data_IF_530081896402
#
_entry.id   IF_530081896402
#
_cell.length_a   1.000
_cell.length_b   1.000
_cell.length_c   1.000
_cell.angle_alpha   90.00
_cell.angle_beta   90.00
_cell.angle_gamma   90.00
#
_symmetry.space_group_name_H-M   'P 1'
#
loop_
_entity.id
_entity.type
_entity.pdbx_description
1 polymer ?
#
# COMPACT_ATOMS: atom_id res chain seq x y z
N UNK A 1 13.10 -5.55 0.12
CA UNK A 1 12.28 -5.00 1.47
C UNK A 1 13.71 -3.90 1.78
N UNK A 2 13.44 -3.73 2.70
CA UNK A 2 14.33 -2.80 3.92
C UNK A 2 15.27 -3.53 4.82
N UNK A 3 15.68 -5.02 5.13
CA UNK A 3 16.21 -5.76 5.04
C UNK A 3 17.17 -6.30 3.73
N UNK A 4 18.44 -6.27 3.92
CA UNK A 4 19.18 -6.13 2.68
C UNK A 4 19.77 -7.62 2.51
N UNK A 5 20.22 -7.59 3.85
CA UNK A 5 20.76 -9.83 3.40
C UNK A 5 19.41 -10.65 3.54
N UNK A 6 18.17 -10.30 3.83
CA UNK A 6 17.22 -11.33 3.42
C UNK A 6 16.58 -11.33 2.13
N UNK A 7 17.18 -10.20 1.50
CA UNK A 7 16.52 -9.82 -0.27
C UNK A 7 17.69 -10.57 -0.67
N UNK A 8 18.99 -10.30 -0.88
CA UNK A 8 19.86 -11.26 -1.34
C UNK A 8 20.33 -12.47 -0.71
N UNK A 9 19.97 -13.13 -0.10
CA UNK A 9 19.36 -14.35 0.22
C UNK A 9 18.67 -15.38 -0.62
N UNK A 10 17.53 -14.15 -0.98
CA UNK A 10 16.24 -15.13 -2.00
C UNK A 10 16.88 -14.09 -3.33
N UNK A 11 18.11 -13.75 -3.74
CA UNK A 11 18.43 -13.43 -5.07
C UNK A 11 18.26 -12.04 -5.63
N UNK A 12 17.70 -11.55 -4.56
CA UNK A 12 17.03 -10.12 -5.10
C UNK A 12 18.64 -8.74 -5.00
N UNK A 13 18.13 -7.75 -5.50
CA UNK A 13 19.71 -7.09 -5.58
C UNK A 13 19.01 -5.67 -4.74
N UNK A 14 19.07 -4.61 -3.80
CA UNK A 14 19.31 -3.20 -3.74
C UNK A 14 18.77 -2.50 -4.84
N UNK A 15 19.43 -2.37 -5.80
CA UNK A 15 19.49 -1.38 -6.77
C UNK A 15 18.00 -1.90 -7.50
N UNK A 16 17.90 -3.03 -7.76
CA UNK A 16 16.60 -3.55 -8.56
C UNK A 16 15.25 -4.06 -8.18
N UNK A 17 15.56 -4.05 -6.63
CA UNK A 17 14.74 -4.34 -6.04
C UNK A 17 12.82 -3.80 -6.08
N UNK A 18 12.95 -2.52 -6.91
CA UNK A 18 11.92 -1.50 -6.72
C UNK A 18 11.25 -2.11 -8.28
N UNK A 19 12.01 -2.23 -9.42
CA UNK A 19 11.98 -2.06 -10.32
C UNK A 19 11.14 -3.50 -10.89
N UNK A 20 12.02 -4.74 -10.15
CA UNK A 20 11.36 -6.33 -9.25
C UNK A 20 9.60 -6.13 -8.79
N UNK A 21 9.75 -5.23 -7.97
CA UNK A 21 8.43 -4.98 -7.02
C UNK A 21 7.05 -4.27 -8.77
N UNK A 22 7.61 -3.38 -9.14
CA UNK A 22 6.62 -2.52 -10.05
C UNK A 22 6.38 -3.63 -10.78
N UNK A 23 6.80 -4.33 -11.89
CA UNK A 23 7.14 -5.33 -13.10
C UNK A 23 5.82 -6.35 -12.51
N UNK A 24 6.32 -7.59 -10.95
CA UNK A 24 5.45 -8.62 -10.70
C UNK A 24 4.32 -7.96 -10.31
N UNK A 25 4.40 -6.75 -9.93
CA UNK A 25 2.31 -6.44 -9.19
C UNK A 25 1.95 -5.84 -10.62
N UNK A 26 2.56 -5.20 -11.84
CA UNK A 26 1.44 -4.69 -13.35
C UNK A 26 1.45 -6.27 -13.79
N UNK A 27 1.95 -7.43 -13.58
CA UNK A 27 1.81 -8.81 -14.13
C UNK A 27 0.44 -9.38 -13.66
N UNK A 28 0.93 -9.20 -12.08
CA UNK A 28 -0.13 -9.68 -11.61
C UNK A 28 -1.67 -8.66 -11.34
N UNK A 29 -1.62 -7.52 -11.63
CA UNK A 29 -2.88 -6.44 -12.49
C UNK A 29 -3.56 -7.07 -13.29
N UNK A 30 -2.58 -7.20 -14.87
CA UNK A 30 -3.24 -7.96 -15.57
C UNK A 30 -3.50 -9.01 -15.33
N UNK A 31 -3.06 -9.86 -15.05
CA UNK A 31 -3.61 -11.27 -14.50
C UNK A 31 -5.36 -11.02 -13.42
N UNK A 32 -5.32 -10.62 -13.09
CA UNK A 32 -6.25 -9.97 -12.09
C UNK A 32 -7.29 -9.37 -12.95
N UNK A 33 -7.09 -8.45 -14.10
CA UNK A 33 -8.29 -7.55 -14.51
C UNK A 33 -8.33 -7.99 -16.03
N UNK A 34 -7.87 -9.14 -16.39
CA UNK A 34 -7.88 -9.56 -17.74
C UNK A 34 -8.12 -10.81 -17.87
N UNK A 35 -9.20 -11.23 -19.25
CA UNK A 35 -9.39 -12.78 -19.41
C UNK A 35 -8.06 -13.56 -19.55
N UNK A 36 -7.58 -12.88 -20.54
CA UNK A 36 -5.99 -13.71 -21.48
C UNK A 36 -4.98 -12.14 -20.83
N UNK A 37 -4.19 -12.66 -20.12
CA UNK A 37 -2.92 -11.73 -19.50
C UNK A 37 -2.02 -11.67 -20.24
N UNK A 38 -0.99 -10.90 -20.76
CA UNK A 38 0.44 -11.00 -21.58
C UNK A 38 1.21 -10.14 -20.47
N UNK A 39 3.00 -10.27 -20.07
CA UNK A 39 3.42 -9.02 -19.83
C UNK A 39 4.69 -8.90 -20.40
N UNK A 40 5.80 -8.07 -20.26
CA UNK A 40 6.72 -7.91 -21.24
C UNK A 40 8.05 -6.71 -20.60
N UNK A 41 8.41 -6.90 -19.17
CA UNK A 41 9.69 -6.94 -18.85
C UNK A 41 10.68 -7.10 -18.61
N UNK A 42 11.44 -6.01 -18.14
CA UNK A 42 12.60 -6.61 -17.94
C UNK A 42 13.44 -7.51 -16.95
N UNK A 43 12.27 -7.67 -16.23
CA UNK A 43 12.31 -8.61 -14.66
C UNK A 43 11.25 -9.55 -15.06
N UNK A 44 10.27 -9.77 -15.25
CA UNK A 44 9.43 -10.22 -15.70
C UNK A 44 9.23 -10.22 -17.18
N UNK A 45 8.93 -11.80 -17.85
CA UNK A 45 8.40 -12.22 -19.05
C UNK A 45 7.29 -13.20 -19.00
N UNK A 46 6.15 -13.13 -19.56
CA UNK A 46 4.85 -13.58 -19.47
C UNK A 46 4.12 -13.93 -21.08
N UNK A 47 4.25 -15.19 -21.22
CA UNK A 47 3.51 -15.28 -22.51
C UNK A 47 1.76 -15.04 -21.81
N UNK A 48 1.15 -15.13 -23.27
CA UNK A 48 -0.41 -15.27 -23.01
C UNK A 48 -0.65 -16.32 -21.88
N UNK A 49 -1.70 -16.04 -20.95
CA UNK A 49 -2.01 -17.17 -19.49
C UNK A 49 -3.18 -16.34 -19.29
N UNK A 50 -3.80 -17.42 -18.60
CA UNK A 50 -5.26 -17.12 -17.78
C UNK A 50 -5.24 -17.56 -16.20
N UNK A 51 -5.30 -16.72 -15.81
CA UNK A 51 -5.49 -16.96 -14.11
C UNK A 51 -7.24 -16.86 -13.53
N UNK A 52 -7.60 -18.03 -12.87
CA UNK A 52 -9.00 -18.06 -12.54
C UNK A 52 -9.08 -18.66 -10.82
N UNK A 53 -9.78 -18.34 -10.41
CA UNK A 53 -11.01 -17.29 -10.30
C UNK A 53 -10.28 -16.05 -10.05
N UNK A 54 -10.95 -14.78 -10.96
CA UNK A 54 -10.84 -13.94 -10.95
C UNK A 54 -10.96 -12.89 -9.51
N UNK A 55 -10.79 -11.71 -9.14
CA UNK A 55 -11.30 -10.70 -7.99
C UNK A 55 -12.44 -10.79 -8.02
N UNK A 56 -13.07 -10.63 -7.12
CA UNK A 56 -14.42 -10.25 -7.10
C UNK A 56 -14.73 -8.90 -7.03
N UNK A 57 -13.55 -8.22 -6.55
CA UNK A 57 -13.15 -6.65 -5.50
C UNK A 57 -13.20 -6.14 -7.70
N UNK A 58 -13.62 -4.73 -7.38
CA UNK A 58 -13.56 -4.21 -8.67
C UNK A 58 -12.64 -2.56 -8.27
N UNK A 59 -11.43 -2.31 -8.91
CA UNK A 59 -10.42 -1.39 -8.56
C UNK A 59 -10.24 -0.84 -9.76
N UNK A 60 -10.33 0.79 -9.89
CA UNK A 60 -9.89 2.01 -10.89
C UNK A 60 -10.83 1.20 -12.30
N UNK A 61 -11.86 1.17 -11.70
CA UNK A 61 -12.92 0.04 -13.05
C UNK A 61 -12.94 -1.31 -13.45
N UNK A 62 -11.53 -2.07 -12.91
CA UNK A 62 -11.63 -3.06 -13.59
C UNK A 62 -11.68 -4.67 -12.73
N UNK A 63 -11.50 -5.84 -12.65
CA UNK A 63 -11.89 -6.69 -11.49
C UNK A 63 -9.77 -6.56 -11.42
N UNK A 64 -9.86 -6.59 -9.60
CA UNK A 64 -8.35 -6.99 -9.13
C UNK A 64 -8.43 -6.93 -7.82
N UNK A 65 -6.92 -6.75 -7.05
CA UNK A 65 -6.61 -6.58 -5.74
C UNK A 65 -6.32 -4.93 -5.59
N UNK A 66 -7.11 -4.02 -4.44
CA UNK A 66 -5.74 -2.95 -4.12
C UNK A 66 -4.71 -3.60 -3.45
N UNK A 67 -4.36 -2.62 -4.10
CA UNK A 67 -2.22 -2.53 -4.31
C UNK A 67 -2.35 -1.38 -3.39
N UNK A 68 -1.28 -1.39 -2.25
CA UNK A 68 -1.20 -0.54 -1.05
C UNK A 68 0.63 -0.71 -1.10
N UNK A 69 1.11 0.45 -1.25
CA UNK A 69 2.56 0.44 -1.15
C UNK A 69 3.04 1.42 0.16
N UNK A 70 3.75 -0.17 0.98
CA UNK A 70 4.25 0.48 2.35
C UNK A 70 5.79 1.44 1.78
N UNK A 71 6.10 2.32 2.88
CA UNK A 71 7.57 3.35 2.59
C UNK A 71 7.51 4.24 3.06
N UNK A 72 9.09 4.75 3.55
CA UNK A 72 8.91 6.32 4.20
C UNK A 72 8.62 7.40 2.45
N UNK A 73 7.81 8.30 2.71
CA UNK A 73 7.69 9.77 1.74
C UNK A 73 8.88 9.90 1.01
N UNK A 74 8.51 10.30 -0.48
CA UNK A 74 9.45 10.30 -1.16
C UNK A 74 9.22 10.46 -2.40
N UNK A 75 10.06 11.14 -3.62
CA UNK A 75 9.40 11.34 -5.17
C UNK A 75 9.38 9.73 -5.40
N UNK A 76 10.25 8.95 -5.44
CA UNK A 76 10.05 7.45 -6.01
C UNK A 76 9.58 6.63 -5.26
N UNK A 77 8.72 7.00 -4.06
CA UNK A 77 7.71 6.35 -3.52
C UNK A 77 6.45 6.55 -4.24
N UNK A 78 6.21 7.53 -4.48
CA UNK A 78 4.90 8.98 -4.63
C UNK A 78 4.96 8.48 -6.55
N UNK A 79 5.83 8.32 -7.28
CA UNK A 79 5.69 8.13 -8.57
C UNK A 79 5.11 6.62 -8.75
N UNK A 80 5.89 5.69 -8.26
CA UNK A 80 5.44 4.44 -8.34
C UNK A 80 3.88 4.10 -7.40
N UNK A 81 4.08 5.00 -6.40
CA UNK A 81 2.20 5.06 -5.73
C UNK A 81 0.68 5.67 -7.19
N UNK A 82 1.53 6.45 -7.58
CA UNK A 82 0.74 7.23 -9.09
C UNK A 82 0.41 6.24 -9.84
N UNK A 83 1.56 5.50 -10.18
CA UNK A 83 1.39 4.76 -11.40
C UNK A 83 0.44 3.50 -11.85
N UNK A 84 1.21 2.67 -10.67
CA UNK A 84 0.66 1.37 -10.50
C UNK A 84 -0.39 0.95 -9.09
N UNK A 85 0.11 1.62 -7.71
CA UNK A 85 -0.92 1.77 -6.71
C UNK A 85 -2.39 2.18 -6.52
N UNK A 86 -3.00 1.73 -5.28
CA UNK A 86 -4.16 2.22 -5.20
C UNK A 86 -3.95 3.68 -4.28
N UNK A 87 -3.00 2.96 -3.05
CA UNK A 87 -2.68 3.92 -2.10
C UNK A 87 -1.44 3.57 -1.43
N UNK A 88 -1.20 4.36 -0.32
CA UNK A 88 0.30 4.50 0.65
C UNK A 88 -0.26 3.72 1.83
N UNK A 89 0.85 2.92 2.00
CA UNK A 89 0.31 2.64 3.78
C UNK A 89 1.63 2.48 4.49
N UNK A 90 1.77 4.20 4.74
CA UNK A 90 3.27 4.44 5.61
C UNK A 90 3.50 3.83 7.31
N UNK A 91 4.43 3.55 7.48
CA UNK A 91 4.52 3.13 8.73
C UNK A 91 4.35 4.22 10.21
N UNK A 92 3.67 4.25 11.23
CA UNK A 92 2.98 5.03 11.90
C UNK A 92 2.64 6.44 11.43
N UNK A 93 2.36 7.55 11.76
CA UNK A 93 1.70 8.97 11.22
C UNK A 93 2.91 9.88 10.86
N UNK A 94 3.98 9.93 11.24
CA UNK A 94 4.97 10.99 10.84
C UNK A 94 4.57 11.26 9.80
N UNK A 95 5.52 12.64 9.20
CA UNK A 95 5.30 13.22 7.90
C UNK A 95 4.20 12.96 7.28
N UNK A 96 3.22 11.98 7.46
CA UNK A 96 2.22 11.98 6.60
C UNK A 96 0.97 13.17 6.39
N UNK A 97 0.99 14.05 7.11
CA UNK A 97 0.50 15.45 6.69
C UNK A 97 1.40 16.39 5.61
N UNK A 98 2.68 16.10 6.10
CA UNK A 98 3.42 17.08 5.21
C UNK A 98 3.52 16.67 4.16
N UNK A 99 3.11 15.59 3.69
CA UNK A 99 3.39 14.83 2.50
C UNK A 99 2.49 14.59 2.09
N UNK A 100 0.86 14.96 1.93
CA UNK A 100 0.12 14.99 1.35
C UNK A 100 0.42 15.44 -0.12
N UNK A 101 0.82 16.76 0.11
CA UNK A 101 1.08 17.75 -1.32
C UNK A 101 1.56 17.34 -2.21
N UNK A 102 2.72 16.56 -1.86
CA UNK A 102 3.17 15.85 -3.05
C UNK A 102 3.04 14.64 -3.39
N UNK A 103 2.24 13.69 -2.63
CA UNK A 103 1.63 13.07 -3.29
C UNK A 103 0.85 12.87 -4.34
N UNK A 104 -0.39 14.00 -3.74
CA UNK A 104 -1.30 14.63 -4.75
C UNK A 104 -0.78 15.06 -6.11
N UNK A 105 0.45 15.80 -6.06
CA UNK A 105 1.15 16.26 -7.56
C UNK A 105 1.81 15.05 -7.97
N UNK A 106 1.95 13.93 -7.53
CA UNK A 106 2.38 12.39 -8.41
C UNK A 106 1.18 12.19 -8.68
N UNK A 107 0.55 11.84 -8.09
CA UNK A 107 -1.23 11.35 -8.61
C UNK A 107 -1.65 12.96 -10.06
N UNK A 108 -1.72 13.91 -10.18
CA UNK A 108 -1.88 14.73 -10.49
C UNK A 108 -0.81 14.83 -12.20
N UNK A 109 0.73 14.61 -11.92
CA UNK A 109 1.33 14.27 -12.98
C UNK A 109 1.48 13.40 -14.37
N UNK A 110 0.15 12.37 -13.62
CA UNK A 110 -0.23 10.77 -14.45
C UNK A 110 -1.79 10.94 -14.80
N UNK A 111 -2.50 12.31 -14.39
CA UNK A 111 -3.63 12.72 -14.87
C UNK A 111 -4.32 12.05 -13.99
N UNK A 112 -4.00 11.23 -12.81
CA UNK A 112 -5.11 10.94 -11.72
C UNK A 112 -5.27 11.62 -10.38
N UNK A 113 -6.61 11.51 -10.39
CA UNK A 113 -7.57 12.63 -9.16
C UNK A 113 -6.54 11.92 -7.91
N UNK A 114 -6.30 12.66 -7.04
CA UNK A 114 -5.84 12.10 -6.03
C UNK A 114 -6.32 12.03 -4.78
N UNK A 115 -7.63 12.26 -4.76
CA UNK A 115 -8.57 11.40 -3.90
C UNK A 115 -8.98 10.12 -4.37
N UNK A 116 -8.42 9.44 -5.52
CA UNK A 116 -8.21 8.14 -5.77
C UNK A 116 -6.97 7.54 -4.89
N UNK A 117 -6.43 8.03 -4.54
CA UNK A 117 -5.27 7.41 -4.01
C UNK A 117 -5.29 7.39 -1.90
N UNK A 118 -5.76 5.75 -1.97
CA UNK A 118 -5.81 5.97 -0.31
C UNK A 118 -4.46 5.67 0.78
N UNK A 119 -5.13 6.63 1.65
CA UNK A 119 -3.51 7.10 2.69
C UNK A 119 -4.47 6.13 3.93
N UNK A 120 -3.00 5.29 4.25
CA UNK A 120 -3.70 4.21 5.57
C UNK A 120 -2.30 3.97 6.50
N UNK A 121 -2.40 5.04 7.64
CA UNK A 121 -1.09 4.83 8.46
C UNK A 121 -0.89 3.84 9.33
N UNK A 122 -0.40 2.68 8.98
CA UNK A 122 -0.20 1.52 9.94
C UNK A 122 0.92 1.33 11.21
N UNK A 123 0.40 0.83 11.88
CA UNK A 123 1.00 0.60 13.32
C UNK A 123 0.67 1.76 14.12
N UNK A 124 0.19 2.25 13.59
CA UNK A 124 -0.24 3.96 14.44
C UNK A 124 -0.58 3.19 16.33
N UNK A 125 -0.28 3.77 17.18
CA UNK A 125 -0.64 3.77 18.83
C UNK A 125 -1.92 4.94 18.36
N UNK A 126 -3.15 4.71 19.06
CA UNK A 126 -4.17 5.10 19.54
C UNK A 126 -4.30 5.77 19.80
N UNK A 127 -4.76 7.33 19.79
CA UNK A 127 -5.18 8.41 20.70
C UNK A 127 -6.10 9.41 20.13
N UNK A 128 -6.87 9.96 20.30
CA UNK A 128 -8.46 10.24 20.47
C UNK A 128 -7.97 11.52 19.08
N UNK A 129 -6.72 12.97 19.65
CA UNK A 129 -6.63 13.69 18.93
C UNK A 129 -5.70 13.10 16.94
N UNK A 130 -5.04 12.63 17.38
CA UNK A 130 -4.01 11.71 16.47
C UNK A 130 -5.33 11.11 15.50
N UNK A 131 -6.22 10.30 15.79
CA UNK A 131 -7.62 10.17 15.37
C UNK A 131 -7.91 10.82 14.43
N UNK A 132 -8.72 11.69 14.92
CA UNK A 132 -9.05 13.13 14.66
C UNK A 132 -8.04 13.71 13.82
N UNK A 133 -7.16 13.98 13.31
CA UNK A 133 -5.84 14.72 12.78
C UNK A 133 -5.69 14.05 11.52
N UNK A 134 -6.09 12.76 11.82
CA UNK A 134 -6.06 11.71 10.17
C UNK A 134 -7.33 11.78 9.49
N UNK A 135 -8.17 12.08 10.28
CA UNK A 135 -9.85 12.31 9.88
C UNK A 135 -9.88 13.82 9.34
N UNK A 136 -9.48 14.58 9.94
CA UNK A 136 -9.37 16.31 9.17
C UNK A 136 -8.48 16.17 7.69
N UNK A 137 -7.22 15.08 7.61
CA UNK A 137 -6.76 14.95 6.62
C UNK A 137 -7.46 14.60 5.42
N UNK A 138 -8.45 13.55 5.51
CA UNK A 138 -9.84 12.62 4.71
C UNK A 138 -9.27 11.32 4.77
N UNK A 139 -8.40 11.32 5.97
CA UNK A 139 -7.95 9.34 5.55
C UNK A 139 -9.28 9.04 6.46
N UNK A 140 -9.49 8.20 5.79
CA UNK A 140 -10.88 6.96 6.37
C UNK A 140 -10.32 5.80 7.16
N UNK A 141 -9.23 5.50 7.18
CA UNK A 141 -8.74 3.61 7.47
C UNK A 141 -7.11 4.29 8.23
N UNK A 142 -7.72 3.80 9.29
CA UNK A 142 -5.66 3.69 10.14
C UNK A 142 -5.29 2.24 10.65
N UNK A 143 -4.51 1.38 10.76
CA UNK A 143 -4.37 0.03 10.92
C UNK A 143 -3.48 0.18 12.61
N UNK A 144 -4.27 -0.24 14.13
CA UNK A 144 -3.56 0.11 15.19
C UNK A 144 -2.58 -0.78 15.43
N UNK A 145 -1.45 -0.24 16.38
CA UNK A 145 -0.42 -1.32 16.73
C UNK A 145 -0.88 -2.14 17.71
N UNK A 146 -0.87 -3.46 17.50
CA UNK A 146 -0.36 -4.37 18.93
C UNK A 146 0.47 -4.99 19.37
N UNK A 147 0.96 -4.77 20.85
CA UNK A 147 2.32 -5.32 21.17
C UNK A 147 2.81 -6.37 20.86
N UNK A 148 3.92 -6.60 21.02
CA UNK A 148 5.05 -8.41 20.44
C UNK A 148 4.63 -8.92 21.82
N UNK A 149 3.48 -9.48 22.48
CA UNK A 149 3.62 -9.86 24.22
C UNK A 149 2.56 -11.07 24.18
N UNK A 150 2.65 -11.79 25.05
CA UNK A 150 1.82 -12.90 25.14
C UNK A 150 -0.02 -12.64 25.01
N UNK A 151 -0.76 -13.41 24.53
CA UNK A 151 -2.01 -13.85 23.75
C UNK A 151 -2.40 -13.13 25.11
N UNK A 152 -2.76 -13.20 26.69
CA UNK A 152 -3.74 -11.84 27.24
C UNK A 152 -3.25 -10.70 27.45
N UNK A 153 -2.32 -10.29 26.84
CA UNK A 153 -1.91 -9.13 27.22
C UNK A 153 -2.44 -8.52 25.79
N UNK A 154 -2.04 -8.91 24.58
CA UNK A 154 -2.40 -8.74 23.29
C UNK A 154 -4.00 -8.69 22.92
N UNK A 155 -4.61 -9.29 23.88
CA UNK A 155 -6.15 -9.29 23.98
C UNK A 155 -6.79 -8.49 24.64
N UNK A 156 -6.09 -7.65 26.26
CA UNK A 156 -6.42 -7.02 26.70
C UNK A 156 -5.76 -5.41 25.84
N UNK A 157 -5.13 -5.37 25.56
CA UNK A 157 -4.55 -4.10 24.23
C UNK A 157 -5.97 -4.24 23.73
N UNK A 158 -6.03 -5.21 22.90
CA UNK A 158 -7.51 -4.92 21.63
C UNK A 158 -8.63 -4.35 22.46
N UNK A 159 -8.73 -4.44 23.48
CA UNK A 159 -10.18 -4.71 24.25
C UNK A 159 -9.75 -3.28 24.64
N UNK A 160 -9.10 -2.97 25.19
CA UNK A 160 -8.80 -1.33 25.15
C UNK A 160 -8.89 -0.41 23.92
N UNK A 161 -9.03 -0.84 22.61
CA UNK A 161 -8.82 -0.05 21.77
C UNK A 161 -10.65 0.02 21.35
N UNK A 162 -11.89 -0.20 22.11
CA UNK A 162 -12.93 -0.01 21.90
C UNK A 162 -13.85 1.40 22.16
N UNK A 163 -13.06 2.05 22.98
CA UNK A 163 -13.49 3.41 22.95
C UNK A 163 -13.12 4.23 21.52
N UNK A 164 -12.52 3.78 20.99
CA UNK A 164 -11.92 4.75 19.51
C UNK A 164 -12.83 4.08 18.64
N UNK A 165 -13.64 2.82 18.60
CA UNK A 165 -14.65 2.54 17.35
C UNK A 165 -15.44 2.98 17.61
N UNK A 166 -16.29 3.66 18.51
CA UNK A 166 -17.67 4.49 18.88
C UNK A 166 -17.80 5.36 18.53
N UNK A 167 -17.89 5.70 16.80
CA UNK A 167 -17.89 7.59 16.47
C UNK A 167 -19.38 7.02 16.32
#
# INVERSE_FOLDING_TARGET
GWNIEELENHGGSRTTRRAVVRERVLAMQALWGEEQASFQGQHVQMQEAWAWPKPVQTVRGHSGVPVLVGGAPGPTLFTHIAEFADGWIPIGGAGVAASMADLATAAEKVDRDPTEVTVIPFGSLPDRGKLAHYEALGITETVLRLPSAERDEVLRTLDSFAPFLSG
#
